data_IF_909324680328
#
_entry.id   IF_909324680328
#
_cell.length_a   1.000
_cell.length_b   1.000
_cell.length_c   1.000
_cell.angle_alpha   90.00
_cell.angle_beta   90.00
_cell.angle_gamma   90.00
#
_symmetry.space_group_name_H-M   'P 1'
#
loop_
_entity.id
_entity.type
_entity.pdbx_description
1 polymer ?
#
# COMPACT_ATOMS: atom_id res chain seq x y z
N UNK A 1 4.67 -13.37 5.03
CA UNK A 1 4.62 -13.23 3.63
C UNK A 1 5.44 -14.24 2.63
N UNK A 2 4.40 -13.71 1.70
CA UNK A 2 5.44 -15.05 0.86
C UNK A 2 6.78 -13.61 -0.37
N UNK A 3 7.59 -14.11 -0.69
CA UNK A 3 8.43 -13.43 -1.45
C UNK A 3 7.67 -12.79 -2.77
N UNK A 4 7.89 -11.52 -3.54
CA UNK A 4 7.42 -10.23 -4.29
C UNK A 4 6.10 -9.95 -3.85
N UNK A 5 5.35 -10.40 -2.84
CA UNK A 5 3.88 -9.74 -2.72
C UNK A 5 4.39 -8.49 -1.93
N UNK A 6 3.63 -7.35 -2.71
CA UNK A 6 4.00 -6.31 -1.77
C UNK A 6 2.38 -5.64 -2.11
N UNK A 7 1.84 -4.77 -1.05
CA UNK A 7 0.74 -5.12 -0.78
C UNK A 7 0.44 -3.26 -0.89
N UNK A 8 -0.19 -2.69 -1.74
CA UNK A 8 -0.73 -1.14 -2.34
C UNK A 8 -2.22 -0.93 -1.68
N UNK A 9 -2.40 -0.48 -0.38
CA UNK A 9 -3.64 0.22 -0.29
C UNK A 9 -3.59 1.79 -0.15
N UNK A 10 -4.70 2.12 -0.52
CA UNK A 10 -4.90 3.43 -0.08
C UNK A 10 -5.02 4.17 1.56
N UNK A 11 -5.27 5.21 2.10
CA UNK A 11 -5.32 5.70 2.83
C UNK A 11 -6.57 5.68 3.66
N UNK A 12 -7.41 4.80 4.58
CA UNK A 12 -8.36 4.88 4.80
C UNK A 12 -8.88 5.07 6.18
N UNK A 13 -10.46 5.23 6.69
CA UNK A 13 -10.59 6.03 7.88
C UNK A 13 -9.77 5.49 9.31
N UNK A 14 -9.50 4.53 8.80
CA UNK A 14 -8.83 3.87 10.55
C UNK A 14 -7.07 3.93 10.12
N UNK A 15 -6.28 4.08 9.19
CA UNK A 15 -5.29 4.53 9.06
C UNK A 15 -4.95 6.11 8.84
N UNK A 16 -5.84 7.16 8.53
CA UNK A 16 -6.43 8.49 8.56
C UNK A 16 -6.28 9.34 10.39
N UNK A 17 -6.18 7.97 11.25
CA UNK A 17 -5.46 8.27 12.56
C UNK A 17 -4.42 7.86 12.86
N UNK A 18 -3.97 9.49 13.56
CA UNK A 18 -2.50 9.06 14.11
C UNK A 18 -2.36 7.95 15.20
N UNK A 19 -1.58 6.94 14.75
CA UNK A 19 -1.83 6.10 16.27
C UNK A 19 -0.19 5.32 16.29
N UNK A 20 0.05 5.34 17.90
CA UNK A 20 1.45 5.19 18.29
C UNK A 20 1.61 3.57 17.74
N UNK A 21 3.07 3.35 17.42
CA UNK A 21 3.85 2.30 16.96
C UNK A 21 4.06 1.56 18.22
N UNK A 22 5.71 2.78 18.14
CA UNK A 22 6.50 2.05 19.62
C UNK A 22 7.39 3.02 20.05
N UNK A 23 8.29 2.83 21.12
CA UNK A 23 9.32 3.82 21.22
C UNK A 23 10.01 3.14 20.92
N UNK A 24 11.61 3.90 20.81
CA UNK A 24 12.94 3.52 20.25
C UNK A 24 14.12 4.16 20.97
N UNK A 25 14.96 3.44 22.23
CA UNK A 25 16.40 3.98 22.69
C UNK A 25 17.48 3.85 21.83
N UNK A 26 17.58 4.76 21.79
CA UNK A 26 18.47 4.99 20.19
C UNK A 26 19.84 5.33 20.78
N UNK A 27 20.79 5.32 19.91
CA UNK A 27 22.26 5.38 20.71
C UNK A 27 22.33 6.43 20.95
N UNK A 28 21.76 7.83 20.10
CA UNK A 28 22.56 9.05 20.52
C UNK A 28 22.35 9.55 22.19
N UNK A 29 21.45 8.38 22.86
CA UNK A 29 21.24 9.18 24.31
C UNK A 29 19.39 8.82 24.54
N UNK A 30 18.71 9.63 23.44
CA UNK A 30 17.29 9.95 23.65
C UNK A 30 16.44 8.20 23.29
N UNK A 31 15.20 8.57 23.34
CA UNK A 31 13.85 8.21 23.30
C UNK A 31 12.99 8.31 22.58
N UNK A 32 12.78 7.78 20.72
CA UNK A 32 12.56 8.20 19.85
C UNK A 32 10.51 7.59 20.25
N UNK A 33 9.91 8.24 20.39
CA UNK A 33 8.30 8.25 20.22
C UNK A 33 7.84 7.80 18.39
N UNK A 34 7.24 6.46 18.43
CA UNK A 34 7.19 6.47 16.60
C UNK A 34 6.02 6.30 16.52
N UNK A 35 5.61 6.74 15.80
CA UNK A 35 3.69 6.94 15.30
C UNK A 35 3.45 6.53 14.03
N UNK A 36 2.22 5.97 13.51
CA UNK A 36 1.79 6.04 11.72
C UNK A 36 0.94 7.13 11.85
N UNK A 37 0.97 7.60 10.62
CA UNK A 37 -0.07 8.23 10.00
C UNK A 37 -0.30 8.17 8.53
N UNK A 38 -1.76 7.59 7.82
CA UNK A 38 -1.77 7.62 6.70
C UNK A 38 -0.87 6.64 6.25
N UNK A 39 -0.41 5.59 6.99
CA UNK A 39 0.11 4.16 6.45
C UNK A 39 1.82 4.47 7.10
N UNK A 40 2.12 5.68 6.85
CA UNK A 40 3.76 6.64 6.59
C UNK A 40 4.27 6.55 8.09
N UNK A 41 5.50 6.54 8.47
CA UNK A 41 6.16 6.46 9.79
C UNK A 41 6.37 8.02 10.03
N UNK A 42 6.48 7.79 11.09
CA UNK A 42 6.51 9.62 11.68
C UNK A 42 7.05 9.63 12.92
N UNK A 43 7.94 10.41 13.36
CA UNK A 43 8.03 10.89 14.95
C UNK A 43 7.42 11.71 15.56
N UNK A 44 6.59 11.09 16.60
CA UNK A 44 6.46 12.29 17.62
C UNK A 44 7.26 13.18 18.64
N UNK A 45 6.89 14.72 18.19
CA UNK A 45 7.48 15.42 18.86
C UNK A 45 6.63 16.12 19.61
N UNK A 46 6.90 17.00 20.55
CA UNK A 46 5.69 17.51 21.74
C UNK A 46 6.86 19.36 22.30
N UNK A 47 6.00 20.30 21.16
CA UNK A 47 6.13 21.52 20.80
C UNK A 47 6.47 21.69 22.32
N UNK A 48 7.07 23.39 22.15
CA UNK A 48 6.77 23.95 23.24
C UNK A 48 5.58 25.06 24.12
N UNK A 49 4.65 24.55 23.02
CA UNK A 49 3.39 24.73 23.23
C UNK A 49 2.75 24.11 23.84
N UNK A 50 3.40 22.80 23.88
CA UNK A 50 2.27 21.59 24.43
C UNK A 50 1.64 20.55 23.01
N UNK A 51 1.93 21.16 21.78
CA UNK A 51 1.06 20.42 20.76
C UNK A 51 1.74 19.60 20.44
N UNK A 52 0.82 18.39 19.58
CA UNK A 52 1.67 16.72 19.22
C UNK A 52 1.80 16.98 17.73
N UNK A 53 3.06 17.41 17.39
CA UNK A 53 3.41 17.34 15.95
C UNK A 53 4.44 15.91 15.43
N UNK A 54 4.05 16.10 14.40
CA UNK A 54 4.24 14.51 13.79
C UNK A 54 5.40 15.05 12.65
N UNK A 55 6.40 14.39 12.54
CA UNK A 55 7.65 14.86 11.62
C UNK A 55 7.44 13.45 10.80
N UNK A 56 7.32 13.05 9.26
CA UNK A 56 7.41 12.36 9.03
C UNK A 56 8.90 11.54 8.91
N UNK A 57 9.07 10.70 8.88
CA UNK A 57 10.24 9.88 8.95
C UNK A 57 10.80 9.50 7.47
N UNK A 58 12.06 10.03 6.47
CA UNK A 58 12.54 9.72 5.31
C UNK A 58 12.45 7.75 5.64
N UNK A 59 12.03 6.91 4.40
CA UNK A 59 12.17 6.00 4.15
C UNK A 59 13.59 5.64 3.58
N UNK A 60 14.50 5.02 4.37
CA UNK A 60 15.88 4.83 3.54
C UNK A 60 16.01 3.35 2.39
N UNK A 61 15.12 2.43 2.75
CA UNK A 61 14.44 0.99 1.98
C UNK A 61 14.05 -0.04 2.90
N UNK A 62 13.16 -0.13 1.83
CA UNK A 62 12.15 -1.80 2.31
C UNK A 62 12.67 -2.72 1.71
N UNK A 63 12.75 -3.52 2.80
CA UNK A 63 13.22 -5.69 2.22
C UNK A 63 12.94 -6.05 2.57
N UNK A 64 12.90 -7.35 1.85
CA UNK A 64 12.68 -8.82 2.63
C UNK A 64 13.81 -9.57 3.16
N UNK A 65 13.69 -10.22 3.97
CA UNK A 65 14.62 -10.99 5.05
C UNK A 65 14.16 -12.71 4.34
N UNK A 66 14.46 -13.55 4.02
CA UNK A 66 14.28 -15.47 4.03
C UNK A 66 14.08 -15.89 5.30
N UNK A 67 12.95 -16.64 5.93
CA UNK A 67 13.26 -17.68 6.85
C UNK A 67 13.52 -18.71 6.28
N UNK A 68 14.02 -20.01 7.42
CA UNK A 68 14.51 -21.04 7.25
C UNK A 68 13.70 -21.94 6.43
N UNK A 69 11.66 -21.37 6.57
CA UNK A 69 10.51 -22.08 6.39
C UNK A 69 10.03 -21.59 5.09
N UNK A 70 11.14 -20.77 4.61
CA UNK A 70 11.10 -20.09 3.32
C UNK A 70 9.59 -19.15 3.03
N UNK A 71 9.31 -18.94 4.34
CA UNK A 71 8.52 -17.38 4.44
C UNK A 71 9.77 -16.55 4.47
N UNK A 72 8.26 -14.97 4.18
CA UNK A 72 9.56 -13.76 4.75
C UNK A 72 9.21 -12.94 5.25
N UNK A 73 9.86 -12.12 6.31
CA UNK A 73 9.77 -10.74 6.95
C UNK A 73 9.90 -10.00 6.15
N UNK A 74 9.66 -8.89 6.41
CA UNK A 74 9.81 -7.69 5.53
C UNK A 74 10.02 -6.39 6.39
N UNK A 75 11.02 -5.39 6.30
CA UNK A 75 11.66 -4.39 7.05
C UNK A 75 11.53 -3.19 5.94
N UNK A 76 11.44 -1.95 7.10
CA UNK A 76 11.72 -0.94 6.58
C UNK A 76 12.85 -0.14 7.32
N UNK A 77 13.88 0.55 6.68
CA UNK A 77 15.06 1.10 7.44
C UNK A 77 14.78 2.52 6.76
N UNK A 78 14.98 3.73 8.49
CA UNK A 78 14.60 4.88 7.84
C UNK A 78 15.53 5.66 8.98
N UNK A 79 15.54 7.01 9.09
CA UNK A 79 16.16 7.32 9.68
C UNK A 79 15.52 8.62 10.74
N UNK A 80 15.71 8.49 12.23
CA UNK A 80 15.23 9.31 13.15
C UNK A 80 15.38 10.86 12.84
N UNK A 81 14.91 11.59 13.58
CA UNK A 81 15.48 13.26 13.29
C UNK A 81 16.61 12.90 13.85
N UNK A 82 16.95 12.56 14.69
CA UNK A 82 18.62 12.73 15.21
C UNK A 82 19.68 11.82 14.44
N UNK A 83 18.78 11.55 13.02
CA UNK A 83 19.89 10.87 11.90
C UNK A 83 20.06 9.47 12.13
N UNK A 84 20.13 9.07 13.17
CA UNK A 84 20.23 7.49 13.19
C UNK A 84 19.52 6.31 12.49
N UNK A 85 20.06 5.87 11.90
CA UNK A 85 19.53 4.98 10.65
C UNK A 85 19.18 3.80 11.71
N UNK A 86 17.59 3.61 11.36
CA UNK A 86 16.49 2.94 12.71
C UNK A 86 15.67 1.27 11.15
N UNK A 87 15.49 0.41 12.57
CA UNK A 87 15.21 -0.81 11.64
C UNK A 87 13.89 -1.32 12.28
N UNK A 88 12.98 -1.45 11.67
CA UNK A 88 11.45 -1.68 11.97
C UNK A 88 11.36 -2.97 10.92
N UNK A 89 10.27 -3.95 11.56
CA UNK A 89 9.23 -5.04 10.93
C UNK A 89 8.22 -4.49 10.62
N UNK A 90 7.90 -4.67 9.16
CA UNK A 90 6.51 -4.30 8.88
C UNK A 90 5.54 -5.39 8.97
N UNK A 91 5.85 -6.43 8.94
CA UNK A 91 4.85 -7.72 9.23
C UNK A 91 4.48 -8.05 10.26
N UNK A 92 3.24 -8.81 10.95
CA UNK A 92 2.91 -8.44 12.06
C UNK A 92 3.26 -8.79 13.07
N UNK A 93 3.53 -8.57 14.24
CA UNK A 93 4.25 -8.92 15.27
C UNK A 93 3.46 -9.80 16.29
N UNK A 94 3.90 -10.89 17.36
CA UNK A 94 2.86 -10.66 18.34
C UNK A 94 2.71 -9.69 19.49
N UNK A 95 2.93 -8.96 19.76
CA UNK A 95 3.10 -7.44 20.87
C UNK A 95 1.78 -6.70 19.81
N UNK A 96 1.61 -6.36 18.57
CA UNK A 96 0.84 -5.82 17.66
C UNK A 96 -0.76 -6.38 17.68
N UNK A 97 -0.62 -8.02 17.50
CA UNK A 97 -1.73 -9.27 17.74
C UNK A 97 -2.59 -8.91 19.03
N UNK A 98 -1.50 -8.58 20.59
CA UNK A 98 -1.79 -8.29 21.84
C UNK A 98 -2.70 -7.09 21.97
N UNK A 99 -1.87 -6.15 20.68
CA UNK A 99 -2.62 -4.79 20.70
C UNK A 99 -3.72 -4.46 20.11
N UNK A 100 -4.15 -5.82 19.08
CA UNK A 100 -4.97 -5.47 17.75
C UNK A 100 -4.77 -4.72 16.98
N UNK A 101 -3.04 -3.78 16.72
CA UNK A 101 -2.84 -3.22 15.96
C UNK A 101 -2.38 -4.05 14.44
N UNK A 102 -3.16 -3.47 13.62
CA UNK A 102 -2.86 -4.29 12.22
C UNK A 102 -1.81 -3.61 11.48
N UNK A 103 -0.28 -3.53 11.96
CA UNK A 103 0.94 -3.55 11.65
C UNK A 103 0.79 -3.51 10.30
N UNK A 104 0.60 -4.07 9.27
CA UNK A 104 0.68 -4.07 7.86
C UNK A 104 0.01 -2.90 6.90
N UNK A 105 -1.37 -2.76 7.66
CA UNK A 105 -2.26 -1.37 7.61
C UNK A 105 -1.42 -0.34 7.50
N UNK A 106 -0.75 0.02 9.06
CA UNK A 106 -0.27 1.28 9.77
C UNK A 106 0.85 1.36 8.86
N UNK A 107 1.71 0.41 9.05
CA UNK A 107 3.12 0.82 8.69
C UNK A 107 3.41 0.13 7.05
N UNK A 108 2.79 0.76 5.88
CA UNK A 108 3.06 0.81 4.89
C UNK A 108 4.20 0.56 3.79
N UNK A 109 4.47 -0.78 3.24
CA UNK A 109 5.81 -0.73 1.94
C UNK A 109 5.87 0.36 0.87
N UNK A 110 4.90 0.95 0.57
CA UNK A 110 4.91 2.08 -0.22
C UNK A 110 3.57 3.08 0.36
N UNK A 111 3.51 4.36 0.82
CA UNK A 111 3.03 5.52 1.11
C UNK A 111 3.24 6.37 0.15
N UNK A 112 1.76 7.07 0.06
CA UNK A 112 2.02 8.66 -0.66
C UNK A 112 2.98 9.37 -0.14
N UNK A 113 3.73 10.41 -1.22
CA UNK A 113 4.71 11.34 -0.43
C UNK A 113 4.20 12.29 -1.05
N UNK A 114 4.68 13.32 -0.46
CA UNK A 114 4.69 14.87 -0.61
C UNK A 114 4.93 15.29 -2.39
N UNK A 115 6.48 14.90 -2.73
CA UNK A 115 7.19 14.96 -3.79
C UNK A 115 5.99 14.65 -5.23
N UNK A 116 5.27 13.28 -4.78
CA UNK A 116 4.09 12.79 -5.96
C UNK A 116 5.17 11.76 -6.67
N UNK A 117 5.70 11.15 -6.01
CA UNK A 117 7.20 9.94 -7.09
C UNK A 117 7.01 9.02 -6.56
N UNK A 118 6.48 8.63 -5.63
CA UNK A 118 6.88 7.11 -4.82
C UNK A 118 5.85 5.99 -5.70
N UNK A 119 6.01 4.90 -5.10
CA UNK A 119 5.47 4.08 -5.90
C UNK A 119 4.43 3.44 -6.04
N UNK A 120 3.47 3.91 -4.55
CA UNK A 120 2.18 4.84 -4.52
C UNK A 120 1.77 5.52 -5.58
N UNK A 121 2.52 6.85 -5.57
CA UNK A 121 1.78 8.08 -6.49
C UNK A 121 1.83 6.98 -7.95
N UNK A 122 3.01 6.36 -8.74
CA UNK A 122 3.17 5.88 -9.98
C UNK A 122 2.08 4.86 -10.45
N UNK A 123 2.13 3.77 -9.08
CA UNK A 123 0.45 2.80 -9.50
C UNK A 123 -1.10 3.68 -9.10
N UNK A 124 -0.95 4.11 -8.04
CA UNK A 124 -2.37 4.71 -7.67
C UNK A 124 -2.94 5.99 -7.65
N UNK A 125 -1.37 7.13 -8.51
CA UNK A 125 -1.86 8.12 -8.96
C UNK A 125 -2.41 8.75 -10.66
N UNK A 126 -2.39 7.45 -11.21
CA UNK A 126 -2.66 6.99 -12.46
C UNK A 126 -4.55 6.07 -11.89
N UNK A 127 -5.21 6.24 -13.03
CA UNK A 127 -6.17 5.38 -12.69
C UNK A 127 -6.12 4.39 -13.65
N UNK A 128 -5.97 3.21 -12.87
CA UNK A 128 -5.61 1.70 -13.60
C UNK A 128 -6.45 1.66 -14.94
N UNK A 129 -5.80 1.35 -16.13
CA UNK A 129 -6.62 0.83 -17.29
C UNK A 129 -7.96 0.12 -17.07
N UNK A 130 -7.64 -1.18 -15.98
CA UNK A 130 -8.92 -1.86 -15.59
C UNK A 130 -10.19 -0.80 -14.81
N UNK A 131 -9.82 0.15 -14.14
CA UNK A 131 -10.86 1.01 -13.25
C UNK A 131 -11.51 1.47 -14.56
N UNK A 132 -10.55 2.20 -15.27
CA UNK A 132 -11.23 2.76 -16.44
C UNK A 132 -12.78 1.76 -17.26
N UNK A 133 -12.21 0.74 -17.32
CA UNK A 133 -12.93 0.20 -18.35
C UNK A 133 -14.01 -0.65 -17.56
N UNK A 134 -14.28 -0.72 -16.17
CA UNK A 134 -14.88 -0.93 -15.21
C UNK A 134 -16.18 0.22 -15.02
N UNK A 135 -15.42 1.63 -15.25
CA UNK A 135 -16.25 2.51 -15.41
C UNK A 135 -16.84 2.79 -16.38
N UNK A 136 -16.11 2.43 -17.36
CA UNK A 136 -17.05 2.35 -19.30
C UNK A 136 -18.52 1.52 -18.71
N UNK A 137 -17.94 0.58 -17.99
CA UNK A 137 -19.18 -0.26 -18.43
C UNK A 137 -20.47 0.15 -17.63
N UNK A 138 -19.96 0.77 -16.59
CA UNK A 138 -20.80 0.96 -15.61
C UNK A 138 -21.64 2.18 -15.65
N UNK A 139 -20.84 3.16 -16.71
CA UNK A 139 -21.31 4.55 -17.63
C UNK A 139 -22.16 4.15 -18.90
N UNK A 140 -22.57 2.62 -19.09
CA UNK A 140 -23.03 2.65 -20.18
C UNK A 140 -23.78 1.80 -20.30
N UNK A 141 -24.25 1.11 -18.72
CA UNK A 141 -25.68 1.02 -18.27
C UNK A 141 -26.69 1.73 -18.65
N UNK A 142 -27.50 1.64 -18.95
CA UNK A 142 -28.81 2.27 -19.29
C UNK A 142 -29.73 2.52 -17.70
N UNK A 143 -29.10 4.40 -17.40
CA UNK A 143 -29.84 4.70 -15.87
C UNK A 143 -29.25 4.04 -15.25
N UNK A 144 -28.43 3.44 -15.15
CA UNK A 144 -27.50 2.42 -13.81
C UNK A 144 -28.18 1.37 -13.65
N UNK A 145 -28.74 0.47 -14.54
CA UNK A 145 -29.64 -0.85 -14.97
C UNK A 145 -28.44 -1.58 -16.05
N UNK A 146 -28.08 -2.72 -16.08
CA UNK A 146 -27.78 -3.64 -16.96
C UNK A 146 -29.15 -4.08 -17.81
N UNK A 147 -29.11 -3.89 -18.39
CA UNK A 147 -29.61 -4.25 -20.00
C UNK A 147 -30.13 -5.79 -19.47
N UNK A 148 -30.46 -6.31 -18.62
CA UNK A 148 -30.67 -7.79 -18.17
C UNK A 148 -31.62 -8.27 -16.83
N UNK A 149 -32.76 -8.24 -17.21
CA UNK A 149 -34.04 -8.94 -16.65
C UNK A 149 -33.63 -10.20 -15.46
N UNK A 150 -32.79 -11.01 -15.27
CA UNK A 150 -32.43 -11.39 -13.85
C UNK A 150 -31.29 -11.59 -14.00
N UNK A 151 -30.96 -11.91 -12.48
CA UNK A 151 -29.69 -12.07 -11.82
C UNK A 151 -28.58 -12.72 -12.77
N UNK A 152 -29.41 -13.60 -13.11
CA UNK A 152 -28.38 -15.11 -13.94
C UNK A 152 -28.11 -14.40 -15.46
N UNK A 153 -28.45 -13.98 -16.21
CA UNK A 153 -28.16 -13.29 -17.43
C UNK A 153 -27.19 -11.85 -17.37
N UNK A 154 -27.80 -10.71 -15.76
CA UNK A 154 -26.73 -9.76 -15.51
C UNK A 154 -25.18 -10.50 -15.21
N UNK A 155 -25.37 -11.26 -14.37
CA UNK A 155 -23.93 -12.27 -13.85
C UNK A 155 -23.05 -13.09 -15.36
N UNK A 156 -23.58 -13.41 -16.33
CA UNK A 156 -23.54 -13.63 -17.64
C UNK A 156 -22.66 -12.90 -18.42
N UNK A 157 -23.48 -11.53 -18.51
CA UNK A 157 -22.42 -10.18 -18.88
C UNK A 157 -21.74 -9.59 -18.31
N UNK A 158 -21.36 -9.53 -16.57
CA UNK A 158 -20.15 -9.96 -16.06
C UNK A 158 -19.49 -10.15 -16.38
N UNK A 159 -19.38 -11.83 -16.40
CA UNK A 159 -18.44 -13.23 -16.86
C UNK A 159 -18.32 -12.94 -18.08
N UNK A 160 -18.82 -12.45 -19.32
CA UNK A 160 -18.54 -11.60 -20.74
C UNK A 160 -17.88 -10.81 -21.00
N UNK A 161 -18.10 -9.68 -20.34
CA UNK A 161 -16.45 -8.52 -20.07
C UNK A 161 -15.58 -8.50 -19.44
N UNK A 162 -15.38 -9.74 -18.48
CA UNK A 162 -14.38 -9.85 -17.80
C UNK A 162 -13.38 -11.02 -18.65
N UNK A 163 -14.18 -12.14 -19.33
CA UNK A 163 -13.45 -13.07 -20.56
C UNK A 163 -12.86 -11.96 -21.52
N UNK A 164 -13.74 -11.24 -22.36
CA UNK A 164 -13.43 -10.14 -23.13
C UNK A 164 -12.32 -9.10 -22.82
N UNK A 165 -12.64 -8.80 -21.73
CA UNK A 165 -11.02 -8.05 -20.53
C UNK A 165 -9.73 -8.76 -20.91
N UNK A 166 -9.76 -10.01 -20.70
CA UNK A 166 -8.53 -10.87 -20.45
C UNK A 166 -8.06 -11.50 -21.75
N UNK A 167 -9.34 -11.76 -22.52
CA UNK A 167 -8.73 -11.99 -24.26
C UNK A 167 -7.49 -10.84 -25.19
N UNK A 168 -8.71 -10.04 -24.86
CA UNK A 168 -8.03 -8.92 -25.09
C UNK A 168 -6.22 -8.00 -24.69
N UNK A 169 -6.26 -7.97 -23.34
CA UNK A 169 -4.96 -8.42 -22.64
C UNK A 169 -4.03 -9.26 -23.25
N UNK A 170 -4.61 -10.73 -23.08
CA UNK A 170 -3.42 -11.72 -23.53
C UNK A 170 -3.13 -11.24 -24.93
N UNK A 171 -3.96 -10.60 -25.98
CA UNK A 171 -3.55 -10.63 -27.38
C UNK A 171 -2.68 -9.36 -27.59
N UNK A 172 -2.21 -7.80 -26.71
CA UNK A 172 -1.81 -7.19 -26.64
C UNK A 172 -0.93 -7.85 -25.61
N UNK A 173 -0.19 -8.35 -24.97
CA UNK A 173 0.75 -8.89 -24.38
C UNK A 173 1.47 -9.97 -24.97
N UNK A 174 1.22 -10.75 -25.82
CA UNK A 174 1.47 -11.94 -26.92
C UNK A 174 2.22 -10.98 -28.20
N UNK A 175 1.35 -9.69 -28.53
CA UNK A 175 1.98 -8.93 -29.87
C UNK A 175 3.24 -8.08 -29.16
N UNK A 176 3.14 -7.69 -27.72
CA UNK A 176 4.23 -6.85 -27.22
C UNK A 176 5.66 -8.07 -26.98
N UNK A 177 5.57 -9.04 -27.01
CA UNK A 177 6.34 -10.12 -26.76
C UNK A 177 7.06 -10.56 -28.24
N UNK A 178 6.24 -10.30 -29.34
CA UNK A 178 6.59 -10.80 -31.01
C UNK A 178 8.08 -9.46 -30.62
N UNK A 179 9.33 -9.88 -31.38
CA UNK A 179 9.94 -8.86 -31.59
C UNK A 179 9.95 -8.25 -33.17
N UNK A 180 9.66 -7.20 -33.28
CA UNK A 180 9.85 -6.94 -34.42
C UNK A 180 10.26 -7.13 -35.36
N UNK A 181 9.71 -8.10 -36.42
CA UNK A 181 9.82 -8.03 -38.12
C UNK A 181 11.20 -7.20 -38.35
N UNK A 182 12.59 -8.01 -38.58
CA UNK A 182 13.03 -7.21 -39.39
C UNK A 182 12.76 -6.83 -40.88
#
# INVERSE_FOLDING_TARGET
MKAGLTVLVPPHAGTAKPTPLTTIDCGCGDTHALWTDEGRLHERNILDTGETHLQPLPIAKVYARRNSNGSYRWYIDFATTCGTVQTERIDITPEDRDKGYNRAEHLRQHTKTDDGNSVYDRCYGWREDAESLNNTLDRTLYGGRMTAHTATRQHGVMIGFALGRNAIAAFIHRRHQQPAAA
#
